data_IF_631712273249
#
_entry.id   IF_631712273249
#
_cell.length_a   1.000
_cell.length_b   1.000
_cell.length_c   1.000
_cell.angle_alpha   90.00
_cell.angle_beta   90.00
_cell.angle_gamma   90.00
#
_symmetry.space_group_name_H-M   'P 1'
#
loop_
_entity.id
_entity.type
_entity.pdbx_description
1 polymer ?
#
# COMPACT_ATOMS: atom_id res chain seq x y z
N UNK A 1 16.42 14.38 24.57
CA UNK A 1 16.98 13.46 23.39
C UNK A 1 16.42 14.26 22.03
N UNK A 2 17.23 14.86 21.13
CA UNK A 2 17.02 15.81 20.36
C UNK A 2 15.70 15.14 18.96
N UNK A 3 14.60 15.52 18.98
CA UNK A 3 13.52 15.66 17.97
C UNK A 3 13.58 14.87 16.27
N UNK A 4 14.81 15.33 16.25
CA UNK A 4 15.56 15.34 14.80
C UNK A 4 16.54 14.41 14.89
N UNK A 5 17.00 13.86 15.64
CA UNK A 5 17.98 12.53 15.57
C UNK A 5 17.24 11.61 15.64
N UNK A 6 15.55 11.10 16.58
CA UNK A 6 15.02 10.17 16.54
C UNK A 6 14.23 9.95 15.31
N UNK A 7 13.80 11.09 14.75
CA UNK A 7 12.62 11.25 13.48
C UNK A 7 13.94 10.30 12.22
N UNK A 8 15.16 11.04 12.29
CA UNK A 8 16.71 10.60 11.25
C UNK A 8 16.84 8.54 11.41
N UNK A 9 17.13 8.48 12.71
CA UNK A 9 17.05 7.22 13.32
C UNK A 9 15.73 6.19 12.69
N UNK A 10 14.52 7.01 12.89
CA UNK A 10 13.30 5.85 12.22
C UNK A 10 13.49 5.59 10.81
N UNK A 11 13.61 6.69 10.03
CA UNK A 11 13.42 6.00 8.25
C UNK A 11 15.12 5.79 8.08
N UNK A 12 16.13 5.93 8.49
CA UNK A 12 17.43 4.76 8.20
C UNK A 12 16.76 3.55 8.39
N UNK A 13 16.64 3.41 9.81
CA UNK A 13 15.94 1.78 10.55
C UNK A 13 14.86 1.63 9.30
N UNK A 14 14.13 1.71 8.23
CA UNK A 14 12.45 1.66 7.44
C UNK A 14 13.81 0.97 6.39
N UNK A 15 14.58 2.33 6.01
CA UNK A 15 15.77 2.02 5.05
C UNK A 15 15.98 0.64 5.04
N UNK A 16 17.09 0.29 6.34
CA UNK A 16 17.72 -0.85 6.26
C UNK A 16 16.94 -2.23 6.27
N UNK A 17 15.81 -2.02 6.66
CA UNK A 17 14.28 -3.04 7.05
C UNK A 17 14.10 -3.43 4.82
N UNK A 18 14.11 -2.14 4.39
CA UNK A 18 13.53 -2.90 2.90
C UNK A 18 14.79 -3.40 2.33
N UNK A 19 16.08 -2.92 2.62
CA UNK A 19 17.34 -3.38 2.31
C UNK A 19 17.40 -4.65 2.52
N UNK A 20 17.33 -5.41 3.66
CA UNK A 20 17.35 -6.74 4.43
C UNK A 20 16.36 -7.44 3.68
N UNK A 21 15.04 -6.81 3.44
CA UNK A 21 14.15 -7.71 2.83
C UNK A 21 14.41 -8.33 1.28
N UNK A 22 15.23 -7.55 0.64
CA UNK A 22 15.72 -7.86 -0.85
C UNK A 22 16.60 -8.81 -0.54
N UNK A 23 17.46 -8.65 0.43
CA UNK A 23 18.22 -9.90 0.93
C UNK A 23 17.45 -10.99 1.17
N UNK A 24 16.47 -10.87 2.06
CA UNK A 24 15.34 -12.48 2.23
C UNK A 24 14.82 -13.20 1.30
N UNK A 25 14.38 -12.04 0.12
CA UNK A 25 13.70 -12.31 -1.20
C UNK A 25 14.61 -13.11 -2.10
N UNK A 26 16.02 -12.98 -1.87
CA UNK A 26 16.74 -13.60 -2.49
C UNK A 26 16.74 -15.09 -2.28
N UNK A 27 17.00 -15.51 -0.89
CA UNK A 27 16.97 -16.60 -0.36
C UNK A 27 15.46 -17.60 -0.68
N UNK A 28 14.69 -16.49 -0.45
CA UNK A 28 12.92 -17.43 -0.66
C UNK A 28 12.93 -17.84 -1.97
N UNK A 29 13.57 -17.16 -3.25
CA UNK A 29 13.25 -17.42 -4.76
C UNK A 29 11.94 -17.13 -5.35
N UNK A 30 10.84 -16.27 -4.15
CA UNK A 30 9.64 -15.35 -4.97
C UNK A 30 10.03 -14.32 -5.68
N UNK A 31 9.87 -14.29 -6.75
CA UNK A 31 9.84 -13.13 -7.51
C UNK A 31 8.83 -11.86 -7.43
N UNK A 32 8.46 -12.71 -7.20
CA UNK A 32 7.27 -11.48 -7.25
C UNK A 32 7.21 -9.92 -5.90
N UNK A 33 7.81 -10.73 -4.83
CA UNK A 33 7.88 -9.85 -3.66
C UNK A 33 9.27 -8.92 -3.93
N UNK A 34 10.39 -9.06 -4.91
CA UNK A 34 10.82 -8.23 -5.29
C UNK A 34 10.25 -6.86 -5.83
N UNK A 35 9.22 -7.13 -6.47
CA UNK A 35 8.49 -6.33 -6.87
C UNK A 35 7.71 -5.24 -5.74
N UNK A 36 6.90 -5.92 -4.64
CA UNK A 36 7.05 -5.27 -4.18
C UNK A 36 7.63 -4.38 -3.13
N UNK A 37 8.42 -4.98 -2.63
CA UNK A 37 10.31 -4.00 -2.29
C UNK A 37 10.34 -2.95 -2.44
N UNK A 38 10.42 -3.01 -3.87
CA UNK A 38 11.29 -2.19 -4.82
C UNK A 38 10.19 -1.37 -5.26
N UNK A 39 8.79 -1.48 -5.01
CA UNK A 39 7.86 -0.51 -5.10
C UNK A 39 7.60 0.29 -4.19
N UNK A 40 7.20 -0.40 -3.04
CA UNK A 40 7.07 0.12 -1.24
C UNK A 40 8.12 1.07 -1.11
N UNK A 41 9.59 0.80 -1.22
CA UNK A 41 10.61 1.48 -1.15
C UNK A 41 10.89 2.62 -1.78
N UNK A 42 10.53 2.58 -3.11
CA UNK A 42 10.55 3.70 -4.04
C UNK A 42 9.73 4.70 -3.32
N UNK A 43 8.34 4.58 -3.08
CA UNK A 43 7.49 5.00 -2.49
C UNK A 43 7.61 6.01 -0.72
N UNK A 44 7.93 4.85 0.05
CA UNK A 44 8.65 5.39 1.38
C UNK A 44 10.03 6.68 1.04
N UNK A 45 10.78 6.32 0.02
CA UNK A 45 11.44 7.69 -0.26
C UNK A 45 10.99 9.16 -1.02
N UNK A 46 10.40 8.83 -1.72
CA UNK A 46 9.50 10.33 -2.56
C UNK A 46 8.82 10.64 -1.58
N UNK A 47 8.24 10.14 0.17
CA UNK A 47 7.48 10.51 0.63
C UNK A 47 8.22 11.42 1.48
N UNK A 48 9.75 10.83 1.94
CA UNK A 48 10.81 11.22 2.62
C UNK A 48 11.33 12.04 1.79
N UNK A 49 10.99 12.83 0.28
CA UNK A 49 11.27 13.84 -0.27
C UNK A 49 10.81 15.22 0.63
N UNK A 50 9.51 14.52 0.23
CA UNK A 50 8.38 15.82 0.66
C UNK A 50 7.77 15.64 2.36
N UNK A 51 8.44 15.34 3.18
CA UNK A 51 8.44 15.01 4.35
C UNK A 51 7.94 16.74 5.44
N UNK A 52 9.09 17.74 4.86
CA UNK A 52 9.10 19.12 5.01
C UNK A 52 7.44 19.99 4.25
N UNK A 53 6.70 19.25 3.79
CA UNK A 53 5.22 19.83 2.89
C UNK A 53 4.10 18.84 3.81
N UNK A 54 4.24 17.96 4.70
CA UNK A 54 3.33 17.32 5.66
C UNK A 54 3.33 17.73 6.33
N UNK A 55 2.05 17.00 7.42
CA UNK A 55 2.09 16.70 8.51
C UNK A 55 2.85 15.66 9.11
N UNK A 56 3.32 16.09 10.08
CA UNK A 56 4.28 15.12 10.06
C UNK A 56 4.27 13.79 10.90
N UNK A 57 3.10 13.98 11.96
CA UNK A 57 2.25 12.64 12.07
C UNK A 57 1.77 11.54 11.18
N UNK A 58 0.74 12.23 10.08
CA UNK A 58 0.36 11.29 8.94
C UNK A 58 1.66 11.02 7.99
N UNK A 59 2.31 11.59 7.98
CA UNK A 59 3.41 11.05 6.94
C UNK A 59 4.00 9.70 8.10
N UNK A 60 4.65 9.65 9.17
CA UNK A 60 5.21 8.72 9.99
C UNK A 60 4.34 7.65 9.69
N UNK A 61 2.49 7.94 10.23
CA UNK A 61 1.91 6.77 10.15
C UNK A 61 2.01 6.31 8.71
N UNK A 62 1.71 6.99 7.49
CA UNK A 62 1.82 6.18 6.17
C UNK A 62 3.11 5.56 6.20
N UNK A 63 4.29 6.10 6.93
CA UNK A 63 5.30 5.26 6.43
C UNK A 63 5.16 3.68 7.34
N UNK A 64 4.82 3.91 8.55
CA UNK A 64 4.73 2.65 9.40
C UNK A 64 3.54 1.82 8.63
N UNK A 65 2.68 2.58 8.16
CA UNK A 65 1.60 1.54 7.47
C UNK A 65 2.04 0.44 6.07
N UNK A 66 2.72 1.07 5.27
CA UNK A 66 3.57 0.26 3.79
C UNK A 66 4.53 -0.27 4.61
N UNK A 67 5.45 -0.21 5.60
CA UNK A 67 6.39 -1.13 6.04
C UNK A 67 5.98 -2.02 6.65
N UNK A 68 4.58 -1.88 7.77
CA UNK A 68 4.03 -3.15 8.41
C UNK A 68 3.70 -3.95 7.41
N UNK A 69 2.77 -3.67 5.96
CA UNK A 69 2.43 -4.01 5.14
C UNK A 69 3.15 -5.14 4.31
N UNK A 70 4.53 -4.65 3.78
CA UNK A 70 5.62 -5.04 3.09
C UNK A 70 5.72 -6.29 4.01
N UNK A 71 6.07 -6.25 5.72
CA UNK A 71 6.10 -7.33 6.11
C UNK A 71 5.49 -8.18 6.43
N UNK A 72 4.70 -8.05 6.28
CA UNK A 72 3.04 -8.53 6.01
C UNK A 72 2.89 -9.49 5.09
N UNK A 73 3.07 -9.38 3.85
CA UNK A 73 2.91 -9.53 2.48
C UNK A 73 4.10 -10.63 2.43
N UNK A 74 5.74 -10.38 3.01
CA UNK A 74 6.65 -10.96 3.04
C UNK A 74 6.63 -12.57 4.01
N UNK A 75 5.56 -12.27 4.81
CA UNK A 75 5.44 -13.32 5.80
C UNK A 75 4.35 -14.12 5.43
N UNK A 76 3.15 -13.62 4.73
CA UNK A 76 2.36 -14.69 3.78
C UNK A 76 3.14 -15.44 2.74
N UNK A 77 3.21 -14.73 1.76
CA UNK A 77 3.63 -15.32 0.46
C UNK A 77 5.16 -16.26 0.94
N UNK A 78 6.25 -15.88 1.87
CA UNK A 78 7.02 -16.91 1.98
C UNK A 78 6.53 -18.08 2.69
N UNK A 79 5.35 -18.26 2.98
CA UNK A 79 4.98 -19.81 3.40
C UNK A 79 5.68 -20.31 4.23
N UNK A 80 6.38 -19.23 5.22
CA UNK A 80 7.56 -19.77 6.17
C UNK A 80 7.23 -20.79 7.51
N UNK A 81 5.71 -20.48 7.47
CA UNK A 81 4.78 -21.38 8.48
C UNK A 81 3.68 -22.52 7.48
N UNK A 82 3.80 -23.47 8.02
CA UNK A 82 3.18 -24.46 6.97
C UNK A 82 1.58 -24.27 7.83
N UNK A 83 0.97 -23.16 6.78
CA UNK A 83 -0.56 -22.86 7.30
C UNK A 83 -1.53 -23.72 6.73
N UNK A 84 -3.17 -23.86 7.23
CA UNK A 84 -4.04 -25.06 6.47
C UNK A 84 -4.29 -23.79 5.47
N UNK A 85 -4.95 -24.83 4.53
CA UNK A 85 -5.69 -24.20 3.29
C UNK A 85 -6.52 -23.12 3.45
N UNK A 86 -7.21 -23.47 4.43
CA UNK A 86 -8.32 -22.24 5.04
C UNK A 86 -7.78 -20.98 5.87
N UNK A 87 -6.80 -21.33 6.49
CA UNK A 87 -5.62 -19.99 6.85
C UNK A 87 -5.14 -19.19 5.68
N UNK A 88 -4.64 -19.83 4.66
CA UNK A 88 -4.14 -19.39 3.86
C UNK A 88 -4.96 -18.51 3.07
N UNK A 89 -6.18 -18.94 2.74
CA UNK A 89 -7.46 -18.18 2.00
C UNK A 89 -7.98 -17.19 2.94
N UNK A 90 -7.56 -17.05 4.28
CA UNK A 90 -8.04 -15.82 5.05
C UNK A 90 -7.18 -14.93 5.07
N UNK A 91 -5.55 -15.06 5.46
CA UNK A 91 -4.53 -14.49 4.96
C UNK A 91 -4.38 -14.17 3.67
N UNK A 92 -4.88 -14.82 2.51
CA UNK A 92 -5.27 -14.06 1.55
C UNK A 92 -5.76 -12.73 1.06
N UNK A 93 -7.49 -13.42 1.60
CA UNK A 93 -8.09 -12.33 1.90
C UNK A 93 -7.35 -10.94 2.81
N UNK A 94 -6.83 -10.68 3.72
CA UNK A 94 -6.47 -10.04 4.61
C UNK A 94 -5.36 -9.23 4.09
N UNK A 95 -4.61 -9.80 2.84
CA UNK A 95 -3.57 -9.55 2.08
C UNK A 95 -4.29 -8.20 1.35
N UNK A 96 -5.42 -8.97 0.46
CA UNK A 96 -6.55 -8.07 -0.50
C UNK A 96 -6.71 -6.94 0.14
N UNK A 97 -7.51 -7.12 1.44
CA UNK A 97 -7.71 -5.66 2.34
C UNK A 97 -6.82 -4.81 2.20
N UNK A 98 -5.59 -5.38 3.14
CA UNK A 98 -4.65 -4.23 3.39
C UNK A 98 -3.90 -4.11 2.15
N UNK A 99 -3.76 -4.33 1.21
CA UNK A 99 -3.33 -4.12 -0.39
C UNK A 99 -4.26 -2.96 -0.70
N UNK A 100 -5.73 -3.25 -0.80
CA UNK A 100 -6.44 -2.04 -1.31
C UNK A 100 -6.47 -0.73 -0.62
N UNK A 101 -6.43 -1.16 1.10
CA UNK A 101 -5.52 -0.12 1.93
C UNK A 101 -4.67 0.87 1.58
N UNK A 102 -3.71 0.20 1.52
CA UNK A 102 -2.40 0.85 1.41
C UNK A 102 -2.16 1.86 0.04
N UNK A 103 -2.55 1.03 -1.16
CA UNK A 103 -2.74 1.77 -1.95
C UNK A 103 -3.66 2.75 -2.40
N UNK A 104 -4.95 2.74 -2.27
CA UNK A 104 -5.54 4.08 -1.67
C UNK A 104 -5.07 5.00 -1.29
N UNK A 105 -4.14 4.58 0.10
CA UNK A 105 -3.22 5.84 0.88
C UNK A 105 -2.13 6.23 -0.38
N UNK A 106 -1.96 5.55 -0.98
CA UNK A 106 -0.53 6.06 -1.87
C UNK A 106 -1.33 7.03 -2.53
N UNK A 107 -2.42 6.52 -3.53
CA UNK A 107 -2.94 7.48 -4.97
C UNK A 107 -3.38 8.58 -4.28
N UNK A 108 -3.67 8.39 -2.79
CA UNK A 108 -4.47 9.74 -1.67
C UNK A 108 -3.02 10.70 -1.59
N UNK A 109 -2.21 10.30 -1.24
CA UNK A 109 -0.97 11.10 -0.81
C UNK A 109 -0.24 11.67 -2.50
N UNK A 110 -0.43 10.71 -3.49
CA UNK A 110 -0.13 11.43 -4.81
C UNK A 110 -1.38 12.45 -5.48
N UNK A 111 -2.24 12.53 -5.67
CA UNK A 111 -2.99 13.24 -6.17
C UNK A 111 -3.23 14.73 -5.06
N UNK A 112 -3.01 14.23 -3.74
CA UNK A 112 -3.38 15.94 -2.79
C UNK A 112 -1.47 16.32 -2.72
N UNK A 113 -0.24 16.03 -2.89
CA UNK A 113 0.83 16.07 -3.44
C UNK A 113 1.27 16.74 -4.56
N UNK A 114 1.05 15.85 -5.69
CA UNK A 114 1.89 16.39 -7.21
C UNK A 114 0.24 16.87 -7.49
N UNK A 115 -0.99 16.00 -7.27
CA UNK A 115 -1.59 16.61 -8.46
C UNK A 115 -1.83 18.16 -7.72
N UNK A 116 -2.00 18.38 -6.50
CA UNK A 116 -2.16 19.81 -5.42
C UNK A 116 -4.12 19.49 -5.50
N UNK A 117 -4.70 18.34 -5.46
CA UNK A 117 -6.05 18.04 -5.47
C UNK A 117 -6.65 18.06 -3.99
N UNK A 118 -7.80 18.96 -4.05
CA UNK A 118 -8.70 19.44 -2.67
C UNK A 118 -9.08 17.50 -2.03
N UNK A 119 -9.03 17.58 -0.49
CA UNK A 119 -9.15 16.74 0.10
C UNK A 119 -10.00 15.62 -0.39
N UNK A 120 -11.26 16.17 -1.12
CA UNK A 120 -12.53 15.29 -0.79
C UNK A 120 -12.67 14.82 -2.54
N UNK A 121 -11.70 15.31 -3.57
CA UNK A 121 -11.58 15.18 -4.84
C UNK A 121 -10.53 13.94 -4.96
N UNK A 122 -9.30 14.10 -3.78
CA UNK A 122 -8.02 13.09 -4.09
C UNK A 122 -8.77 11.67 -3.33
N UNK A 123 -9.60 11.96 -2.20
CA UNK A 123 -10.32 10.64 -1.72
C UNK A 123 -10.90 10.11 -2.82
N UNK A 124 -11.96 10.39 -3.11
CA UNK A 124 -12.57 10.70 -4.22
C UNK A 124 -11.75 9.06 -5.39
N UNK A 125 -10.60 10.26 -6.50
CA UNK A 125 -9.44 9.49 -7.22
C UNK A 125 -8.78 8.77 -6.48
N UNK A 126 -8.82 8.36 -5.25
CA UNK A 126 -8.31 7.13 -4.51
C UNK A 126 -9.04 5.96 -5.11
N UNK A 127 -10.36 5.69 -4.49
CA UNK A 127 -11.23 5.04 -4.82
C UNK A 127 -11.79 4.41 -5.90
N UNK A 128 -11.67 5.85 -7.10
CA UNK A 128 -11.92 4.84 -8.49
C UNK A 128 -10.75 4.18 -9.01
N UNK A 129 -9.72 4.96 -9.08
CA UNK A 129 -8.27 4.70 -9.95
C UNK A 129 -7.98 3.08 -8.62
N UNK A 130 -8.62 2.98 -7.93
CA UNK A 130 -7.99 1.83 -7.15
C UNK A 130 -9.12 0.32 -7.58
N UNK A 131 -9.85 0.99 -7.64
CA UNK A 131 -10.96 -0.33 -8.22
C UNK A 131 -11.16 -0.28 -9.52
N UNK A 132 -11.11 0.78 -10.23
CA UNK A 132 -10.09 0.03 -11.98
C UNK A 132 -9.01 -0.66 -11.74
N UNK A 133 -8.18 -0.44 -11.21
CA UNK A 133 -6.69 -1.32 -10.98
C UNK A 133 -7.15 -2.78 -10.46
N UNK A 134 -7.77 -3.15 -9.56
CA UNK A 134 -8.73 -3.96 -9.32
C UNK A 134 -9.58 -4.96 -10.04
N UNK A 135 -10.17 -3.90 -10.99
CA UNK A 135 -10.55 -4.86 -11.98
C UNK A 135 -9.90 -5.21 -13.06
N UNK A 136 -9.08 -3.97 -13.59
CA UNK A 136 -8.15 -4.45 -14.96
C UNK A 136 -7.24 -5.86 -14.18
N UNK A 137 -6.74 -6.36 -12.72
CA UNK A 137 -6.17 -6.90 -12.11
C UNK A 137 -6.28 -8.44 -12.68
N UNK A 138 -7.94 -8.20 -12.23
CA UNK A 138 -8.70 -9.39 -12.61
C UNK A 138 -8.57 -9.99 -13.94
N UNK A 139 -8.45 -8.94 -14.87
CA UNK A 139 -8.37 -8.86 -16.30
C UNK A 139 -7.18 -9.77 -16.70
N UNK A 140 -6.27 -9.08 -16.41
CA UNK A 140 -4.68 -9.55 -16.68
C UNK A 140 -4.86 -10.92 -15.45
N UNK A 141 -5.16 -11.16 -14.72
CA UNK A 141 -4.65 -12.72 -14.03
C UNK A 141 -5.59 -13.48 -15.16
N UNK A 142 -6.49 -13.91 -15.44
CA UNK A 142 -7.81 -14.03 -16.69
C UNK A 142 -6.84 -14.86 -17.56
N UNK A 143 -5.89 -13.86 -18.21
CA UNK A 143 -5.31 -13.47 -19.26
C UNK A 143 -3.91 -14.62 -18.81
N UNK A 144 -3.33 -14.58 -17.89
CA UNK A 144 -2.40 -15.24 -17.82
C UNK A 144 -2.77 -16.66 -16.94
N UNK A 145 -4.01 -17.05 -16.44
CA UNK A 145 -3.85 -18.31 -16.60
C UNK A 145 -5.01 -19.20 -17.39
N UNK A 146 -4.76 -18.21 -18.94
CA UNK A 146 -5.59 -19.08 -20.00
C UNK A 146 -7.30 -18.73 -20.05
N UNK A 147 -7.73 -18.30 -18.81
CA UNK A 147 -9.14 -18.01 -18.50
C UNK A 147 -9.70 -16.71 -19.90
N UNK A 148 -10.84 -17.02 -20.06
CA UNK A 148 -11.81 -15.51 -20.72
C UNK A 148 -11.40 -14.21 -20.21
N UNK A 149 -11.01 -13.58 -20.78
CA UNK A 149 -9.89 -12.32 -20.52
C UNK A 149 -11.21 -11.60 -19.19
N UNK A 150 -12.99 -11.28 -20.00
CA UNK A 150 -13.33 -10.57 -19.45
C UNK A 150 -14.42 -11.59 -18.95
N UNK A 151 -14.39 -12.58 -18.20
CA UNK A 151 -15.21 -13.29 -17.39
C UNK A 151 -14.93 -12.85 -16.07
N UNK A 152 -15.85 -12.44 -15.05
CA UNK A 152 -15.41 -12.62 -13.61
C UNK A 152 -15.84 -13.77 -13.39
N UNK A 153 -14.99 -14.60 -12.74
CA UNK A 153 -15.52 -16.14 -11.53
C UNK A 153 -15.56 -15.49 -10.33
N UNK A 154 -16.52 -16.55 -9.56
CA UNK A 154 -16.50 -16.52 -8.12
C UNK A 154 -15.62 -15.93 -7.12
N UNK A 155 -14.26 -16.42 -7.65
CA UNK A 155 -13.14 -15.81 -6.97
C UNK A 155 -12.45 -14.39 -6.99
N UNK A 156 -12.50 -14.07 -8.63
CA UNK A 156 -12.26 -12.70 -8.67
C UNK A 156 -13.27 -11.78 -8.11
N UNK A 157 -14.89 -12.03 -8.29
CA UNK A 157 -15.80 -11.65 -7.65
C UNK A 157 -15.30 -10.88 -6.15
N UNK A 158 -15.23 -12.32 -5.60
CA UNK A 158 -14.76 -12.18 -3.68
C UNK A 158 -13.59 -11.31 -3.98
N UNK A 159 -12.52 -11.23 -4.43
CA UNK A 159 -11.31 -10.31 -4.38
C UNK A 159 -11.91 -8.80 -4.77
N UNK A 160 -12.72 -8.50 -5.74
CA UNK A 160 -12.81 -7.43 -6.30
C UNK A 160 -14.17 -6.74 -4.95
N UNK A 161 -14.45 -7.38 -4.44
CA UNK A 161 -15.51 -7.16 -2.86
C UNK A 161 -14.27 -6.81 -1.87
N UNK A 162 -13.32 -7.45 -1.80
CA UNK A 162 -13.01 -7.45 -0.61
C UNK A 162 -11.40 -6.14 -1.09
N UNK A 163 -11.66 -5.49 -2.26
CA UNK A 163 -11.02 -4.02 -2.77
C UNK A 163 -12.23 -3.28 -2.82
N UNK A 164 -13.28 -3.29 -2.86
CA UNK A 164 -14.55 -2.21 -1.64
C UNK A 164 -13.71 -2.24 -0.97
N UNK A 165 -13.87 -3.29 0.22
CA UNK A 165 -13.98 -3.07 1.84
C UNK A 165 -13.21 -2.53 1.70
N UNK A 166 -11.75 -2.81 1.77
CA UNK A 166 -9.81 -2.26 1.61
C UNK A 166 -10.86 -0.64 1.71
N UNK A 167 -11.19 -0.11 -0.18
CA UNK A 167 -11.42 1.20 -0.04
C UNK A 167 -12.34 2.17 1.25
N UNK A 168 -13.20 1.24 1.74
CA UNK A 168 -14.37 1.70 2.70
C UNK A 168 -13.23 2.01 3.87
N UNK A 169 -12.65 0.77 4.47
CA UNK A 169 -11.96 1.48 5.54
C UNK A 169 -10.86 3.05 5.39
N UNK A 170 -10.15 2.32 4.28
CA UNK A 170 -9.37 3.81 3.80
C UNK A 170 -9.79 4.96 4.32
N UNK A 171 -11.79 5.05 3.62
CA UNK A 171 -12.33 6.32 3.82
C UNK A 171 -12.60 6.40 5.32
N UNK A 172 -13.44 5.67 5.98
CA UNK A 172 -13.50 5.16 6.78
C UNK A 172 -12.17 6.02 8.22
N UNK A 173 -10.94 5.79 8.05
CA UNK A 173 -9.45 6.25 8.63
C UNK A 173 -9.43 7.63 8.28
N UNK A 174 -9.33 7.63 7.06
CA UNK A 174 -9.62 9.27 6.49
C UNK A 174 -10.36 10.18 7.10
N UNK A 175 -11.62 10.17 7.27
CA UNK A 175 -12.30 10.71 7.70
C UNK A 175 -12.30 11.00 9.49
N UNK A 176 -11.68 9.70 10.15
CA UNK A 176 -11.64 9.40 11.42
C UNK A 176 -10.49 10.28 11.87
N UNK A 177 -9.29 10.11 11.68
CA UNK A 177 -8.27 10.47 11.75
C UNK A 177 -7.98 12.55 10.92
N UNK A 178 -9.12 12.86 10.59
CA UNK A 178 -9.27 14.07 9.90
C UNK A 178 -7.74 14.34 9.57
N UNK A 179 -7.47 13.27 8.39
CA UNK A 179 -6.36 13.12 7.28
C UNK A 179 -6.21 14.60 6.38
N UNK A 180 -6.14 15.46 7.08
CA UNK A 180 -6.27 16.82 6.04
C UNK A 180 -4.50 17.19 5.21
N UNK A 181 -3.94 16.89 4.27
CA UNK A 181 -3.05 17.41 4.06
C UNK A 181 -3.53 19.05 3.59
N UNK A 182 -2.81 19.91 4.84
CA UNK A 182 -2.70 20.95 4.58
C UNK A 182 -1.27 21.41 3.39
N UNK A 183 -1.57 21.66 2.03
CA UNK A 183 -0.45 22.07 1.22
C UNK A 183 -0.37 23.65 1.41
N UNK A 184 1.01 23.58 2.55
CA UNK A 184 1.30 25.28 2.66
C UNK A 184 2.41 25.28 1.30
N UNK A 185 1.15 26.64 0.69
CA UNK A 185 1.93 26.96 -0.39
C UNK A 185 3.03 27.41 -0.23
N UNK A 186 4.59 27.36 -0.16
CA UNK A 186 5.22 28.62 -0.20
C UNK A 186 4.85 29.33 -0.91
N UNK A 187 4.62 30.39 -0.62
CA UNK A 187 4.53 31.51 -1.36
C UNK A 187 6.02 32.19 -1.25
N UNK A 188 6.31 31.64 -2.77
CA UNK A 188 7.61 32.45 -3.54
C UNK A 188 7.51 33.54 -3.71
#
# INVERSE_FOLDING_TARGET
MNSNALARNINNLTRLFYVISLFVVYFIKVPILYFYIIFFFINVEILLLKKNQSNTKIFKTTQVFFTLFVSYVLFVRAHMCGFSLTTEDNLNTIEHLLFAFVISLMIYYYSSFFGKVNHSKSVVISVVIFNLIGLINEFFQNYFQGKPVFVLDEFSIKDLIVNVLGTLVFILLISLFKMKFTIQEKQN
#
